data_IF_777095739714
#
_entry.id   IF_777095739714
#
_cell.length_a   1.000
_cell.length_b   1.000
_cell.length_c   1.000
_cell.angle_alpha   90.00
_cell.angle_beta   90.00
_cell.angle_gamma   90.00
#
_symmetry.space_group_name_H-M   'P 1'
#
loop_
_entity.id
_entity.type
_entity.pdbx_description
1 polymer ?
#
# COMPACT_ATOMS: atom_id res chain seq x y z
N UNK A 1 -3.90 9.09 -11.80
CA UNK A 1 -4.29 10.39 -12.53
C UNK A 1 -3.10 11.02 -12.38
N UNK A 2 -2.78 11.44 -13.29
CA UNK A 2 -1.64 12.45 -13.91
C UNK A 2 -0.62 12.28 -13.62
N UNK A 3 -0.03 11.09 -14.49
CA UNK A 3 0.98 9.98 -14.65
C UNK A 3 1.16 10.61 -16.00
N UNK A 4 1.53 11.92 -16.79
CA UNK A 4 2.18 11.63 -17.55
C UNK A 4 3.64 11.53 -18.11
N UNK A 5 4.60 11.81 -16.87
CA UNK A 5 6.06 11.46 -17.09
C UNK A 5 6.03 9.96 -16.72
N UNK A 6 4.94 8.98 -16.47
CA UNK A 6 5.44 7.76 -15.77
C UNK A 6 5.00 6.43 -16.82
N UNK A 7 3.81 7.23 -17.48
CA UNK A 7 2.95 6.18 -18.27
C UNK A 7 3.93 5.92 -19.63
N UNK A 8 4.85 6.61 -20.41
CA UNK A 8 5.19 6.21 -21.23
C UNK A 8 6.31 5.41 -21.43
N UNK A 9 6.79 5.55 -20.00
CA UNK A 9 8.16 4.14 -20.00
C UNK A 9 7.27 3.08 -19.65
N UNK A 10 6.55 2.96 -18.85
CA UNK A 10 5.74 1.82 -18.70
C UNK A 10 4.92 1.25 -19.52
N UNK A 11 3.79 1.78 -20.23
CA UNK A 11 3.16 1.14 -21.84
C UNK A 11 4.27 0.68 -22.68
N UNK A 12 5.76 1.06 -22.69
CA UNK A 12 6.91 0.48 -23.20
C UNK A 12 7.06 -0.54 -23.05
N UNK A 13 7.45 -0.96 -21.79
CA UNK A 13 7.90 -1.88 -20.91
C UNK A 13 6.85 -2.79 -21.01
N UNK A 14 5.53 -2.58 -20.49
CA UNK A 14 4.68 -3.83 -20.38
C UNK A 14 4.41 -4.59 -22.25
N UNK A 15 4.31 -3.38 -23.32
CA UNK A 15 4.30 -3.74 -24.80
C UNK A 15 5.17 -4.77 -24.75
N UNK A 16 6.62 -4.56 -24.34
CA UNK A 16 7.62 -5.61 -24.47
C UNK A 16 7.43 -7.06 -24.08
N UNK A 17 7.09 -6.82 -22.46
CA UNK A 17 7.22 -7.62 -21.15
C UNK A 17 5.88 -9.13 -21.66
N UNK A 18 4.78 -8.69 -22.49
CA UNK A 18 4.51 -10.34 -22.88
C UNK A 18 3.39 -9.97 -24.18
N UNK A 19 3.70 -10.35 -25.21
CA UNK A 19 3.19 -10.64 -26.44
C UNK A 19 1.56 -10.00 -26.55
N UNK A 20 1.00 -10.96 -25.58
CA UNK A 20 -0.87 -11.64 -25.90
C UNK A 20 -0.93 -10.82 -24.36
N UNK A 21 -0.73 -9.65 -23.50
CA UNK A 21 -1.56 -8.99 -22.44
C UNK A 21 -2.14 -7.72 -23.20
N UNK A 22 -3.86 -7.95 -23.02
CA UNK A 22 -4.03 -6.76 -23.08
C UNK A 22 -4.19 -5.67 -22.22
N UNK A 23 -3.94 -4.74 -22.44
CA UNK A 23 -3.61 -3.17 -21.34
C UNK A 23 -4.55 -2.43 -21.51
N UNK A 24 -5.64 -2.39 -19.93
CA UNK A 24 -6.09 -1.58 -19.82
C UNK A 24 -5.89 -0.53 -19.19
N UNK A 25 -5.87 1.30 -19.52
CA UNK A 25 -5.89 1.76 -18.37
C UNK A 25 -7.03 2.66 -18.20
N UNK A 26 -6.97 2.44 -16.92
CA UNK A 26 -8.55 3.43 -15.94
C UNK A 26 -8.36 4.76 -15.79
N UNK A 27 -8.16 5.42 -16.91
CA UNK A 27 -8.42 7.16 -16.40
C UNK A 27 -8.97 7.90 -15.31
N UNK A 28 -8.43 8.04 -14.24
CA UNK A 28 -9.83 8.65 -13.16
C UNK A 28 -9.91 10.30 -13.38
N UNK A 29 -9.65 10.23 -14.89
CA UNK A 29 -9.93 12.27 -14.89
C UNK A 29 -8.52 13.41 -15.00
N UNK A 30 -7.62 12.56 -15.53
CA UNK A 30 -6.14 13.32 -15.74
C UNK A 30 -6.66 14.70 -16.59
N UNK A 31 -6.33 15.66 -15.67
CA UNK A 31 -5.88 17.03 -16.25
C UNK A 31 -4.53 17.14 -17.05
N UNK A 32 -3.57 16.51 -16.94
CA UNK A 32 -2.38 16.01 -17.19
C UNK A 32 -2.21 15.70 -19.21
N UNK A 33 -1.11 15.25 -19.55
CA UNK A 33 -1.30 14.94 -20.75
C UNK A 33 -1.51 13.12 -20.72
N UNK A 34 -1.89 12.27 -19.58
CA UNK A 34 -1.99 11.45 -19.23
C UNK A 34 -2.69 10.66 -20.44
N UNK A 35 -4.03 10.93 -20.89
CA UNK A 35 -4.73 10.55 -21.34
C UNK A 35 -4.72 10.83 -22.95
N UNK A 36 -3.97 11.68 -23.60
CA UNK A 36 -3.54 11.84 -24.67
C UNK A 36 -2.21 11.11 -25.06
N UNK A 37 -1.34 10.70 -24.08
CA UNK A 37 -0.22 10.31 -23.96
C UNK A 37 -0.98 8.49 -24.38
N UNK A 38 -1.74 8.23 -23.83
CA UNK A 38 -2.42 6.38 -23.79
C UNK A 38 -3.03 6.44 -24.83
N UNK A 39 -3.91 7.69 -25.56
CA UNK A 39 -4.85 7.68 -27.11
C UNK A 39 -3.61 7.55 -27.44
N UNK A 40 -2.41 7.99 -27.85
CA UNK A 40 -1.48 8.07 -28.72
C UNK A 40 -0.88 6.76 -29.27
N UNK A 41 -0.41 5.58 -27.75
CA UNK A 41 0.02 4.46 -27.46
C UNK A 41 -1.29 3.60 -28.50
N UNK A 42 -2.43 4.24 -27.88
CA UNK A 42 -4.05 2.85 -28.40
C UNK A 42 -3.72 2.92 -30.06
N UNK A 43 -3.37 3.76 -30.82
CA UNK A 43 -3.37 4.48 -32.21
C UNK A 43 -2.36 3.07 -32.98
N UNK A 44 -1.64 3.19 -32.25
CA UNK A 44 -0.25 2.53 -33.01
C UNK A 44 -0.26 1.05 -32.25
N UNK A 45 -0.98 0.65 -31.00
CA UNK A 45 -1.32 -1.08 -30.45
C UNK A 45 -2.08 -1.18 -30.02
N UNK A 46 -2.90 -2.33 -30.70
CA UNK A 46 -4.52 -2.51 -30.68
C UNK A 46 -4.61 -3.14 -29.26
N UNK A 47 -3.23 -3.33 -29.21
CA UNK A 47 -3.42 -4.37 -27.04
C UNK A 47 -3.91 -3.04 -26.19
N UNK A 48 -3.64 -1.84 -26.61
CA UNK A 48 -3.76 -0.46 -25.42
C UNK A 48 -5.29 -0.26 -25.54
N UNK A 49 -6.45 -0.24 -24.76
CA UNK A 49 -7.64 0.62 -24.30
C UNK A 49 -7.33 1.84 -23.18
N UNK A 50 -8.00 2.84 -23.38
CA UNK A 50 -8.43 3.67 -22.76
C UNK A 50 -9.82 3.52 -22.13
N UNK A 51 -9.69 3.09 -20.91
CA UNK A 51 -10.94 3.36 -20.29
C UNK A 51 -11.17 4.77 -19.36
N UNK A 52 -12.60 5.55 -18.68
CA UNK A 52 -13.20 5.96 -18.10
C UNK A 52 -13.06 5.59 -16.69
N UNK A 53 -12.76 5.94 -15.35
CA UNK A 53 -13.06 5.69 -14.16
C UNK A 53 -13.42 6.95 -13.17
N UNK A 54 -14.81 7.24 -13.57
CA UNK A 54 -15.19 8.47 -12.80
C UNK A 54 -15.63 8.13 -11.47
N UNK A 55 -15.77 6.81 -11.14
CA UNK A 55 -15.30 7.07 -9.72
C UNK A 55 -13.80 7.64 -8.51
N UNK A 56 -12.75 7.59 -9.86
CA UNK A 56 -11.58 8.35 -9.47
C UNK A 56 -10.70 7.06 -8.25
N UNK A 57 -11.07 6.08 -7.89
CA UNK A 57 -10.95 4.75 -6.98
C UNK A 57 -9.98 3.94 -7.86
N UNK A 58 -9.22 3.34 -7.56
CA UNK A 58 -8.18 1.95 -8.27
C UNK A 58 -9.11 0.88 -8.28
N UNK A 59 -9.91 0.76 -7.31
CA UNK A 59 -10.47 -0.78 -7.25
C UNK A 59 -11.73 -0.15 -7.84
N UNK A 60 -12.77 0.73 -8.66
CA UNK A 60 -13.62 0.76 -9.44
C UNK A 60 -12.93 0.76 -10.22
N UNK A 61 -11.38 1.14 -10.83
CA UNK A 61 -10.79 1.14 -12.58
C UNK A 61 -10.29 -0.45 -12.57
N UNK A 62 -10.12 -1.28 -11.32
CA UNK A 62 -9.90 -2.23 -12.06
C UNK A 62 -11.30 -3.14 -11.99
N UNK A 63 -12.47 -2.98 -11.45
CA UNK A 63 -13.64 -3.60 -11.68
C UNK A 63 -14.21 -3.59 -13.18
N UNK A 64 -14.11 -2.40 -13.25
CA UNK A 64 -14.47 -1.83 -14.78
C UNK A 64 -13.61 -2.23 -16.09
N UNK A 65 -12.24 -2.34 -15.90
CA UNK A 65 -11.60 -3.05 -16.80
C UNK A 65 -12.10 -4.75 -16.78
N UNK A 66 -12.12 -5.44 -15.90
CA UNK A 66 -12.65 -6.37 -15.52
C UNK A 66 -13.89 -6.80 -16.39
N UNK A 67 -14.91 -5.87 -15.91
CA UNK A 67 -16.27 -6.02 -16.66
C UNK A 67 -16.54 -5.90 -18.33
N UNK A 68 -15.45 -4.81 -19.08
CA UNK A 68 -15.35 -4.42 -20.18
C UNK A 68 -14.75 -5.54 -20.96
N UNK A 69 -13.35 -6.33 -20.45
CA UNK A 69 -12.84 -6.78 -21.47
C UNK A 69 -12.19 -8.43 -21.13
N UNK A 70 -12.55 -8.79 -19.46
CA UNK A 70 -12.37 -9.77 -19.14
C UNK A 70 -12.34 -10.97 -19.72
N UNK A 71 -13.34 -11.26 -20.46
CA UNK A 71 -14.40 -12.51 -21.28
C UNK A 71 -13.52 -13.79 -21.14
N UNK A 72 -12.44 -13.24 -22.21
CA UNK A 72 -11.53 -14.62 -22.83
C UNK A 72 -10.09 -14.38 -22.18
N UNK A 73 -10.28 -14.17 -20.41
CA UNK A 73 -8.92 -13.72 -20.29
C UNK A 73 -8.56 -14.99 -19.28
N UNK A 74 -7.53 -15.61 -18.61
CA UNK A 74 -7.84 -16.25 -17.34
C UNK A 74 -6.94 -15.75 -15.97
N UNK A 75 -6.63 -14.65 -16.49
CA UNK A 75 -5.14 -13.97 -15.51
C UNK A 75 -5.38 -12.22 -15.62
N UNK A 76 -5.59 -11.40 -14.12
CA UNK A 76 -5.38 -10.11 -14.11
C UNK A 76 -4.06 -9.60 -13.83
N UNK A 77 -3.78 -8.81 -14.11
CA UNK A 77 -2.35 -8.17 -13.37
C UNK A 77 -2.82 -6.69 -12.98
N UNK A 78 -2.99 -6.24 -12.17
CA UNK A 78 -2.70 -5.04 -11.78
C UNK A 78 -1.32 -4.05 -11.36
N UNK A 79 -1.54 -3.21 -12.65
CA UNK A 79 -0.21 -2.08 -12.64
C UNK A 79 -0.66 -0.59 -11.93
N UNK A 80 -0.10 0.31 -11.32
CA UNK A 80 0.21 0.99 -10.74
C UNK A 80 1.14 1.90 -11.39
N UNK A 81 0.87 3.17 -12.12
CA UNK A 81 1.61 3.74 -12.99
C UNK A 81 2.75 4.33 -12.61
N UNK A 82 2.98 4.82 -11.21
CA UNK A 82 4.11 5.66 -10.65
C UNK A 82 4.75 4.65 -9.63
N UNK A 83 5.06 3.27 -10.24
CA UNK A 83 5.66 1.99 -9.46
C UNK A 83 7.05 2.04 -10.85
N UNK A 84 7.81 1.48 -10.62
CA UNK A 84 8.91 0.63 -11.31
C UNK A 84 8.83 -0.69 -11.10
N UNK A 85 8.72 -1.50 -12.40
CA UNK A 85 8.58 -3.16 -12.47
C UNK A 85 9.96 -3.52 -12.98
N UNK A 86 10.53 -4.67 -12.42
CA UNK A 86 11.30 -5.56 -13.15
C UNK A 86 11.30 -6.00 -14.56
N UNK A 87 12.42 -6.49 -15.11
CA UNK A 87 12.00 -6.90 -16.59
C UNK A 87 11.21 -8.17 -16.96
N UNK A 88 10.76 -8.81 -17.37
CA UNK A 88 9.45 -8.99 -17.35
C UNK A 88 8.54 -9.92 -16.21
N UNK A 89 8.25 -8.76 -15.65
CA UNK A 89 6.82 -8.47 -14.43
C UNK A 89 6.08 -9.61 -14.71
N UNK A 90 4.84 -9.44 -15.76
CA UNK A 90 3.78 -10.57 -16.11
C UNK A 90 4.33 -11.84 -15.84
N UNK A 91 5.40 -11.94 -17.07
CA UNK A 91 5.46 -13.50 -16.78
C UNK A 91 6.04 -13.69 -15.53
N UNK A 92 6.89 -13.56 -14.49
CA UNK A 92 7.60 -13.47 -13.52
C UNK A 92 6.24 -14.18 -12.63
N UNK A 93 5.06 -12.91 -13.00
CA UNK A 93 4.04 -13.08 -12.10
C UNK A 93 3.12 -14.68 -12.48
N UNK A 94 2.93 -14.88 -13.93
CA UNK A 94 2.22 -16.21 -13.85
C UNK A 94 3.68 -17.61 -13.71
N UNK A 95 4.61 -17.57 -13.83
CA UNK A 95 5.49 -18.74 -13.85
C UNK A 95 5.55 -18.82 -12.31
N UNK A 96 4.88 -17.69 -11.36
CA UNK A 96 4.96 -17.97 -9.59
C UNK A 96 3.84 -18.92 -9.49
N UNK A 97 2.69 -18.16 -10.24
CA UNK A 97 1.43 -19.09 -10.26
C UNK A 97 1.24 -20.20 -10.98
N UNK A 98 1.90 -20.79 -11.73
CA UNK A 98 1.57 -21.91 -12.28
C UNK A 98 2.68 -22.98 -11.36
N UNK A 99 3.41 -22.48 -11.14
CA UNK A 99 5.05 -23.37 -10.09
C UNK A 99 4.14 -23.57 -9.10
N UNK A 100 3.43 -22.81 -8.10
CA UNK A 100 3.32 -23.13 -6.46
C UNK A 100 1.78 -23.34 -6.56
N UNK A 101 0.84 -22.88 -7.80
CA UNK A 101 -0.74 -23.51 -7.90
C UNK A 101 -0.95 -22.48 -6.85
N UNK A 102 -1.00 -20.82 -7.24
CA UNK A 102 -1.85 -20.13 -6.70
C UNK A 102 -2.79 -19.14 -7.61
N UNK A 103 -3.66 -18.87 -6.85
CA UNK A 103 -4.80 -18.01 -7.79
C UNK A 103 -4.57 -16.78 -7.40
N UNK A 104 -3.63 -16.23 -6.60
CA UNK A 104 -3.25 -15.20 -6.38
C UNK A 104 -2.07 -14.82 -6.27
N UNK A 105 -1.07 -13.82 -6.85
CA UNK A 105 0.54 -13.26 -6.57
C UNK A 105 0.13 -12.31 -5.97
N UNK A 106 1.15 -12.17 -5.12
CA UNK A 106 1.35 -10.41 -4.39
C UNK A 106 2.67 -10.48 -4.01
N UNK A 107 3.15 -8.88 -4.30
CA UNK A 107 4.36 -8.83 -4.61
C UNK A 107 4.96 -7.81 -3.25
N UNK A 108 6.69 -8.07 -3.17
CA UNK A 108 6.82 -7.19 -1.90
C UNK A 108 7.08 -5.77 -2.35
N UNK A 109 6.97 -4.68 -2.09
CA UNK A 109 7.15 -3.17 -2.05
C UNK A 109 8.16 -2.62 -1.72
N UNK A 110 9.54 -2.49 -2.71
CA UNK A 110 11.01 -1.67 -2.09
C UNK A 110 10.35 -0.42 -2.12
N UNK A 111 10.49 0.33 -1.07
CA UNK A 111 10.48 1.71 -0.92
C UNK A 111 12.12 2.03 -1.14
N UNK A 112 12.29 3.48 -2.23
CA UNK A 112 13.28 4.29 -2.74
C UNK A 112 12.84 5.90 -2.63
N UNK A 113 13.66 6.43 -1.78
CA UNK A 113 13.52 8.27 -1.99
C UNK A 113 13.91 8.86 -2.38
N UNK A 114 14.35 9.87 -2.94
CA UNK A 114 14.97 10.87 -3.79
C UNK A 114 15.35 12.04 -2.80
N UNK A 115 14.38 12.81 -2.24
CA UNK A 115 14.52 13.55 -1.60
C UNK A 115 15.01 12.92 0.12
N UNK A 116 15.38 13.75 0.51
CA UNK A 116 16.47 13.54 2.24
C UNK A 116 15.07 13.07 3.06
N UNK A 117 13.87 13.75 2.81
CA UNK A 117 12.58 13.03 3.21
C UNK A 117 12.09 11.72 3.01
N UNK A 118 12.42 11.86 1.82
CA UNK A 118 11.96 10.27 0.71
C UNK A 118 12.96 9.41 1.33
N UNK A 119 14.03 9.43 1.60
CA UNK A 119 15.09 8.41 2.03
C UNK A 119 14.79 8.51 3.57
N UNK A 120 14.71 9.03 4.88
CA UNK A 120 14.21 8.90 5.69
C UNK A 120 12.71 8.18 5.79
N UNK A 121 11.80 8.90 5.04
CA UNK A 121 10.49 7.53 5.04
C UNK A 121 10.89 6.28 4.27
N UNK A 122 11.27 5.85 3.53
CA UNK A 122 12.07 4.33 2.48
C UNK A 122 12.59 3.95 3.63
N UNK A 123 13.55 4.26 4.76
CA UNK A 123 14.06 3.84 5.51
C UNK A 123 12.84 3.11 6.17
N UNK A 124 12.33 4.11 7.07
CA UNK A 124 11.41 3.85 7.85
C UNK A 124 10.51 2.58 7.24
N UNK A 125 9.84 2.98 6.06
CA UNK A 125 8.81 1.90 5.34
C UNK A 125 9.56 0.29 5.18
N UNK A 126 10.86 0.29 4.80
CA UNK A 126 11.58 -1.10 4.53
C UNK A 126 12.15 -1.67 5.79
N UNK A 127 11.85 -1.12 7.44
CA UNK A 127 12.25 -1.50 7.95
C UNK A 127 11.19 -2.24 9.29
N UNK A 128 11.51 -2.81 10.33
CA UNK A 128 10.29 -3.64 10.56
C UNK A 128 10.00 -2.60 12.22
N UNK A 129 10.72 -1.50 12.22
CA UNK A 129 10.21 -0.36 12.89
C UNK A 129 8.86 0.09 12.10
N UNK A 130 8.79 0.24 10.64
CA UNK A 130 8.02 1.06 10.16
C UNK A 130 6.34 0.41 9.78
N UNK A 131 7.07 -1.12 9.70
CA UNK A 131 5.45 -1.80 9.16
C UNK A 131 5.45 -3.13 10.24
N UNK A 132 6.15 -3.05 11.04
CA UNK A 132 5.95 -4.31 12.44
C UNK A 132 6.49 -6.19 11.42
N UNK A 133 7.20 -6.17 10.67
CA UNK A 133 7.87 -7.22 9.65
C UNK A 133 6.48 -7.75 8.94
N UNK A 134 6.04 -6.73 8.21
CA UNK A 134 4.71 -7.21 6.89
C UNK A 134 5.60 -7.57 6.19
N UNK A 135 5.28 -9.10 5.75
CA UNK A 135 6.05 -9.89 4.91
C UNK A 135 5.62 -9.20 3.24
N UNK A 136 5.19 -8.41 2.88
CA UNK A 136 5.54 -7.74 1.45
C UNK A 136 6.60 -6.65 1.47
N UNK A 137 6.81 -6.11 2.65
CA UNK A 137 7.63 -5.10 2.73
C UNK A 137 9.12 -5.55 3.14
N UNK A 138 9.45 -6.72 3.14
CA UNK A 138 10.85 -7.17 3.25
C UNK A 138 10.98 -8.04 1.94
N UNK A 139 12.21 -8.16 1.27
CA UNK A 139 12.73 -9.23 0.74
C UNK A 139 13.17 -10.28 0.99
N UNK A 140 12.23 -11.63 0.99
CA UNK A 140 12.93 -12.70 1.57
C UNK A 140 12.27 -13.95 0.17
N UNK A 141 12.21 -14.91 1.59
CA UNK A 141 12.07 -15.84 0.65
C UNK A 141 10.30 -16.11 -0.29
N UNK A 142 10.34 -16.42 -0.80
CA UNK A 142 8.99 -16.93 -1.55
C UNK A 142 7.86 -17.74 -0.41
N UNK A 143 6.63 -17.68 -0.11
CA UNK A 143 6.05 -18.28 0.71
C UNK A 143 4.25 -18.17 0.30
N UNK A 144 3.56 -18.47 0.89
CA UNK A 144 1.80 -18.41 1.02
C UNK A 144 1.73 -17.49 2.28
N UNK A 145 0.59 -16.45 1.62
CA UNK A 145 0.37 -15.38 3.15
C UNK A 145 -0.85 -15.31 2.58
N UNK A 146 -1.15 -14.82 4.05
CA UNK A 146 -2.63 -14.25 4.18
C UNK A 146 -2.78 -12.55 3.81
N UNK A 147 -1.75 -11.72 3.29
CA UNK A 147 -2.37 -10.65 2.95
C UNK A 147 -0.65 -9.97 1.76
N UNK A 148 -0.50 -9.16 1.04
CA UNK A 148 0.37 -8.68 -0.06
C UNK A 148 -0.23 -7.66 -0.86
N UNK A 149 0.85 -6.69 -1.50
CA UNK A 149 0.73 -5.68 -2.44
C UNK A 149 -0.04 -6.80 -3.69
N UNK A 150 -0.97 -6.44 -3.95
CA UNK A 150 -1.95 -7.45 -5.39
C UNK A 150 -0.60 -7.00 -6.62
N UNK A 151 -0.87 -8.28 -7.17
CA UNK A 151 -0.06 -7.90 -8.82
C UNK A 151 -0.59 -9.12 -9.68
N UNK A 152 -0.94 -10.10 -9.66
CA UNK A 152 -1.86 -11.20 -10.21
C UNK A 152 -3.03 -11.98 -9.82
N UNK A 153 -3.94 -11.60 -10.39
CA UNK A 153 -5.61 -12.75 -9.83
C UNK A 153 -5.83 -13.68 -11.02
N UNK A 154 -6.18 -14.65 -10.51
CA UNK A 154 -7.22 -16.00 -11.90
C UNK A 154 -8.34 -15.26 -11.42
N UNK A 155 -9.02 -14.63 -12.54
CA UNK A 155 -10.06 -13.94 -13.05
C UNK A 155 -11.22 -14.42 -12.59
N UNK A 156 -11.35 -16.39 -12.58
CA UNK A 156 -12.13 -17.06 -12.19
C UNK A 156 -12.63 -16.51 -10.72
N UNK A 157 -11.35 -16.79 -9.87
CA UNK A 157 -11.38 -16.27 -8.43
C UNK A 157 -11.63 -14.68 -8.04
N UNK A 158 -11.41 -14.09 -8.88
CA UNK A 158 -11.48 -12.63 -8.65
C UNK A 158 -12.92 -12.71 -8.70
N UNK A 159 -13.71 -12.80 -10.29
CA UNK A 159 -15.32 -12.41 -10.12
C UNK A 159 -15.93 -13.22 -9.37
N UNK A 160 -15.85 -14.69 -9.13
CA UNK A 160 -16.19 -15.49 -7.95
C UNK A 160 -16.45 -14.94 -6.25
N UNK A 161 -15.42 -14.26 -5.84
CA UNK A 161 -15.62 -13.16 -4.85
C UNK A 161 -16.28 -11.60 -5.18
N UNK A 162 -16.75 -11.32 -6.53
CA UNK A 162 -17.47 -10.06 -6.66
C UNK A 162 -16.61 -8.71 -6.62
N UNK A 163 -14.99 -9.17 -7.12
CA UNK A 163 -13.95 -8.19 -7.41
C UNK A 163 -13.77 -7.19 -5.86
N UNK A 164 -12.75 -5.74 -6.18
CA UNK A 164 -13.43 -5.41 -5.61
C UNK A 164 -14.26 -4.73 -4.78
N UNK A 165 -14.37 -4.54 -2.99
CA UNK A 165 -15.40 -3.61 -2.70
C UNK A 165 -15.01 -2.42 -3.07
N UNK A 166 -15.45 -1.61 -3.69
CA UNK A 166 -15.73 0.29 -4.32
C UNK A 166 -15.67 1.11 -3.10
N UNK A 167 -16.45 0.70 -1.53
CA UNK A 167 -17.15 1.39 -1.13
C UNK A 167 -15.26 1.81 -0.39
N UNK A 168 -14.25 0.87 -0.03
CA UNK A 168 -12.86 0.84 0.09
C UNK A 168 -12.06 2.07 -0.81
N UNK A 169 -12.01 2.98 -0.09
CA UNK A 169 -10.94 3.65 -1.15
C UNK A 169 -9.44 3.86 -0.67
N UNK A 170 -9.37 2.65 0.48
CA UNK A 170 -8.02 2.07 1.40
C UNK A 170 -8.17 1.13 1.83
N UNK A 171 -7.02 0.05 1.69
CA UNK A 171 -7.29 -0.86 2.48
C UNK A 171 -7.95 -2.18 1.60
N UNK A 172 -7.97 -2.02 0.42
CA UNK A 172 -8.59 -2.46 -0.53
C UNK A 172 -8.81 -3.97 -1.30
N UNK A 173 -7.25 -4.15 -1.05
CA UNK A 173 -6.74 -5.25 -1.13
C UNK A 173 -6.67 -5.93 0.32
N UNK A 174 -6.27 -5.62 1.24
CA UNK A 174 -6.65 -6.42 2.19
C UNK A 174 -7.89 -7.10 2.35
N UNK A 175 -9.11 -6.17 2.13
CA UNK A 175 -10.49 -6.71 2.05
C UNK A 175 -10.75 -7.58 1.19
N UNK A 176 -10.25 -7.46 0.30
CA UNK A 176 -10.22 -8.57 -0.98
C UNK A 176 -9.39 -10.09 -0.82
N UNK A 177 -8.57 -9.69 -0.13
CA UNK A 177 -7.75 -10.83 0.85
C UNK A 177 -8.60 -12.07 1.38
N UNK A 178 -9.16 -11.17 2.49
CA UNK A 178 -10.00 -11.86 3.54
C UNK A 178 -11.34 -12.87 2.13
N UNK A 179 -11.91 -12.51 1.48
CA UNK A 179 -13.02 -12.92 0.73
C UNK A 179 -12.19 -13.88 -0.18
N UNK A 180 -10.71 -13.60 -0.64
CA UNK A 180 -10.28 -14.82 -1.62
C UNK A 180 -9.77 -15.57 -0.58
N UNK A 181 -8.90 -15.41 0.62
CA UNK A 181 -9.23 -16.55 1.60
C UNK A 181 -10.14 -17.50 2.34
N UNK A 182 -11.20 -16.77 2.19
CA UNK A 182 -12.44 -17.23 2.61
C UNK A 182 -13.05 -17.98 1.47
N UNK A 183 -12.87 -17.92 0.49
CA UNK A 183 -13.28 -18.85 -0.38
C UNK A 183 -12.12 -20.15 -1.11
N UNK A 184 -10.91 -20.51 -0.35
CA UNK A 184 -10.56 -21.19 -0.56
C UNK A 184 -8.95 -20.84 -1.49
N UNK A 185 -8.79 -19.77 -2.05
CA UNK A 185 -7.82 -19.59 -2.99
C UNK A 185 -6.32 -19.01 -2.39
N UNK A 186 -5.70 -19.51 -2.81
CA UNK A 186 -4.47 -19.56 -2.33
C UNK A 186 -3.54 -18.05 -2.92
N UNK A 187 -2.86 -17.35 -1.75
CA UNK A 187 -2.08 -16.03 -2.16
C UNK A 187 -0.65 -16.56 -1.82
N UNK A 188 0.47 -16.26 -3.30
CA UNK A 188 2.17 -16.19 -3.03
C UNK A 188 2.50 -15.27 -3.05
N UNK A 189 3.33 -14.84 -2.12
CA UNK A 189 4.18 -13.55 -2.30
C UNK A 189 5.76 -14.08 -3.00
N UNK A 190 6.15 -13.59 -4.53
CA UNK A 190 6.69 -14.20 -5.16
C UNK A 190 7.99 -12.70 -4.99
N UNK A 191 9.34 -13.13 -4.01
CA UNK A 191 10.46 -12.21 -3.95
C UNK A 191 10.65 -11.61 -5.50
N UNK A 192 10.60 -12.12 -6.42
CA UNK A 192 11.49 -11.99 -7.63
C UNK A 192 10.78 -11.14 -8.18
N UNK A 193 9.82 -10.43 -8.19
CA UNK A 193 8.61 -9.69 -8.93
C UNK A 193 8.87 -8.77 -7.62
N UNK A 194 9.60 -8.32 -7.00
CA UNK A 194 9.48 -6.89 -6.12
C UNK A 194 9.21 -5.61 -6.83
N UNK A 195 8.63 -4.90 -6.98
CA UNK A 195 8.04 -3.75 -7.28
C UNK A 195 8.66 -2.26 -6.27
N UNK A 196 9.56 -1.08 -7.12
CA UNK A 196 10.00 0.22 -6.62
C UNK A 196 9.15 1.19 -6.54
N UNK A 197 8.48 1.58 -5.16
CA UNK A 197 7.78 2.33 -4.52
C UNK A 197 8.39 4.01 -4.28
N UNK A 198 8.20 4.87 -4.73
CA UNK A 198 8.40 6.33 -3.86
C UNK A 198 7.42 6.78 -2.54
N UNK A 199 8.19 6.75 -1.65
CA UNK A 199 7.20 7.54 -0.55
C UNK A 199 6.91 8.74 -0.70
N UNK A 200 5.62 9.26 0.13
CA UNK A 200 5.62 10.63 -0.02
C UNK A 200 6.91 11.25 0.49
N UNK A 201 6.71 12.80 -0.15
CA UNK A 201 7.93 13.40 0.10
C UNK A 201 7.86 14.82 1.31
N UNK A 202 6.60 14.78 1.77
CA UNK A 202 6.45 15.74 2.81
C UNK A 202 5.98 14.78 4.40
N UNK A 203 6.22 15.55 5.58
CA UNK A 203 5.61 14.98 6.81
C UNK A 203 3.97 15.00 6.77
N UNK A 204 3.25 15.47 6.23
CA UNK A 204 1.93 15.56 6.59
C UNK A 204 1.43 14.66 5.33
N UNK A 205 1.89 14.71 4.04
CA UNK A 205 1.47 13.69 3.08
C UNK A 205 1.63 12.03 3.89
N UNK A 206 2.61 11.73 4.29
CA UNK A 206 3.11 10.55 4.86
C UNK A 206 1.83 10.33 6.11
N UNK A 207 1.93 10.95 7.20
CA UNK A 207 0.73 11.11 8.34
C UNK A 207 -0.56 11.20 7.46
N UNK A 208 -1.27 11.70 6.66
CA UNK A 208 -2.52 11.36 5.65
C UNK A 208 -2.25 10.09 5.08
N UNK A 209 -1.29 9.79 4.54
CA UNK A 209 -1.49 8.09 4.42
C UNK A 209 -1.62 6.89 5.33
N UNK A 210 -1.05 7.11 6.39
CA UNK A 210 -0.92 6.30 7.02
C UNK A 210 -2.29 6.17 8.34
N UNK A 211 -2.61 7.38 8.43
CA UNK A 211 -4.56 7.63 8.72
C UNK A 211 -5.29 7.18 8.08
N UNK A 212 -4.90 7.11 6.37
CA UNK A 212 -6.22 6.51 5.54
C UNK A 212 -5.92 4.79 5.72
N UNK A 213 -4.35 4.16 5.75
CA UNK A 213 -4.16 2.85 5.81
C UNK A 213 -4.95 2.61 7.38
N UNK A 214 -4.98 3.55 8.22
CA UNK A 214 -5.46 2.83 9.73
C UNK A 214 -7.06 2.94 9.64
N UNK A 215 -7.67 3.90 9.21
CA UNK A 215 -8.80 3.86 8.86
C UNK A 215 -9.08 3.00 7.82
N UNK A 216 -8.80 2.38 7.21
CA UNK A 216 -9.33 1.18 6.17
C UNK A 216 -9.30 -0.08 6.32
N UNK A 217 -8.14 -0.30 7.94
CA UNK A 217 -8.07 -1.78 8.31
C UNK A 217 -8.95 -1.62 9.56
N UNK A 218 -9.70 -1.02 10.97
CA UNK A 218 -10.67 -0.53 11.22
C UNK A 218 -11.76 -0.93 10.39
N UNK A 219 -12.13 -0.61 9.28
CA UNK A 219 -13.28 -1.11 8.29
C UNK A 219 -13.17 -2.61 8.02
N UNK A 220 -12.15 -2.55 7.17
CA UNK A 220 -11.89 -4.09 7.07
C UNK A 220 -11.84 -5.25 8.49
N UNK A 221 -11.42 -4.87 9.46
CA UNK A 221 -11.62 -5.56 10.96
C UNK A 221 -13.06 -5.82 11.24
N UNK A 222 -13.78 -4.61 10.70
CA UNK A 222 -15.16 -4.54 11.57
C UNK A 222 -16.20 -5.16 10.77
N UNK A 223 -15.83 -5.45 8.75
CA UNK A 223 -16.65 -5.84 8.35
C UNK A 223 -16.34 -7.39 8.05
N UNK A 224 -15.16 -8.26 8.59
CA UNK A 224 -15.37 -9.30 8.78
C UNK A 224 -14.82 -9.85 9.99
N UNK A 225 -15.01 -9.42 10.97
CA UNK A 225 -14.92 -9.84 12.23
C UNK A 225 -13.82 -10.35 12.85
N UNK A 226 -12.38 -9.56 12.37
CA UNK A 226 -11.15 -9.88 12.26
C UNK A 226 -10.39 -9.61 13.89
N UNK A 227 -9.93 -10.71 13.94
CA UNK A 227 -8.86 -9.90 15.64
C UNK A 227 -7.35 -9.28 14.67
N UNK A 228 -7.03 -7.85 15.06
CA UNK A 228 -5.79 -7.53 15.24
C UNK A 228 -4.33 -8.25 15.36
N UNK A 229 -3.47 -8.78 14.24
CA UNK A 229 -2.33 -9.43 14.95
C UNK A 229 -1.57 -8.26 15.91
N UNK A 230 -0.63 -8.39 16.14
CA UNK A 230 0.48 -7.72 17.63
C UNK A 230 0.47 -6.52 16.52
N UNK A 231 1.66 -6.87 15.74
CA UNK A 231 2.06 -6.05 15.15
C UNK A 231 1.33 -4.69 14.33
N UNK A 232 -0.18 -4.68 14.47
CA UNK A 232 -1.30 -3.55 13.92
C UNK A 232 -2.00 -3.56 15.37
N UNK A 233 -2.01 -4.34 16.23
CA UNK A 233 -2.90 -3.32 17.38
C UNK A 233 -1.84 -2.73 18.83
N UNK A 234 -0.16 -2.71 18.60
CA UNK A 234 0.72 -2.29 19.22
C UNK A 234 0.50 -1.09 18.75
N UNK A 235 0.54 0.11 17.41
CA UNK A 235 0.44 1.33 17.41
C UNK A 235 -0.99 1.83 17.95
N UNK A 236 -2.29 0.78 17.91
CA UNK A 236 -2.95 2.36 18.46
C UNK A 236 -3.24 2.56 19.68
N UNK A 237 -2.23 1.97 20.77
CA UNK A 237 -1.74 3.17 22.03
C UNK A 237 -1.30 4.50 22.17
N UNK A 238 -0.96 4.53 20.86
CA UNK A 238 0.23 6.16 20.17
C UNK A 238 -0.94 6.91 20.18
N UNK A 239 -2.40 6.98 19.72
CA UNK A 239 -3.33 8.06 19.20
C UNK A 239 -3.41 8.64 21.17
N UNK A 240 -4.32 7.65 21.62
CA UNK A 240 -4.62 7.90 23.36
C UNK A 240 -3.49 8.38 24.00
N UNK A 241 -2.71 7.52 24.08
CA UNK A 241 -1.41 8.16 24.77
C UNK A 241 -0.79 9.56 23.89
N UNK A 242 -0.48 9.99 23.37
CA UNK A 242 -0.32 11.29 22.60
C UNK A 242 -1.37 12.67 23.56
N UNK A 243 -2.62 12.24 23.16
CA UNK A 243 -3.96 12.82 24.17
C UNK A 243 -4.07 12.91 25.11
N UNK A 244 -3.19 11.96 25.94
CA UNK A 244 -3.35 11.80 27.10
C UNK A 244 -2.21 13.12 27.74
N UNK A 245 -1.35 12.73 26.81
CA UNK A 245 -0.05 13.85 27.08
C UNK A 245 -0.16 15.35 26.75
N UNK A 246 -0.98 15.47 25.65
CA UNK A 246 -1.64 16.89 25.49
C UNK A 246 -2.26 17.56 27.24
N UNK A 247 -2.96 16.51 27.49
CA UNK A 247 -4.22 16.78 28.77
C UNK A 247 -3.13 16.80 29.97
N UNK A 248 -2.23 15.81 30.02
CA UNK A 248 -1.37 16.24 31.62
C UNK A 248 -0.85 17.78 30.78
N UNK A 249 -0.04 18.00 29.56
CA UNK A 249 0.84 19.22 29.59
C UNK A 249 -0.71 20.62 29.96
N UNK A 250 -1.64 20.41 29.32
CA UNK A 250 -2.39 20.90 30.18
C UNK A 250 -2.96 21.53 31.28
N UNK A 251 -2.64 20.67 31.68
CA UNK A 251 -3.09 20.27 33.66
C UNK A 251 -2.11 20.71 34.06
N UNK A 252 -0.63 20.70 33.87
CA UNK A 252 0.39 21.07 34.80
C UNK A 252 0.60 22.65 34.90
N UNK A 253 -0.60 23.41 34.51
CA UNK A 253 -1.64 25.26 34.47
C UNK A 253 -1.23 24.87 36.05
N UNK A 254 -2.22 23.91 36.64
CA UNK A 254 -2.83 23.70 37.89
C UNK A 254 -2.04 23.08 38.77
N UNK A 255 -0.95 21.97 38.35
CA UNK A 255 -0.16 21.10 38.74
C UNK A 255 0.96 20.57 37.99
N UNK A 256 2.34 20.75 38.45
CA UNK A 256 3.40 20.24 37.44
C UNK A 256 3.67 18.57 37.59
N UNK A 257 2.61 17.99 38.23
CA UNK A 257 2.99 16.40 38.18
C UNK A 257 2.27 16.14 37.30
N UNK A 258 1.46 16.50 36.88
CA UNK A 258 0.52 16.01 35.46
C UNK A 258 1.13 16.04 34.07
N UNK A 259 2.66 16.29 34.48
CA UNK A 259 3.37 16.24 33.50
C UNK A 259 4.01 14.81 32.75
N UNK A 260 3.52 13.75 33.91
CA UNK A 260 3.67 12.55 33.93
C UNK A 260 3.31 11.86 32.95
N UNK A 261 2.30 12.09 33.00
CA UNK A 261 1.00 11.98 31.50
C UNK A 261 1.63 11.98 30.62
N UNK A 262 2.70 12.65 29.97
CA UNK A 262 3.40 12.71 28.61
C UNK A 262 4.44 11.90 28.63
N UNK A 263 4.78 10.63 30.01
CA UNK A 263 6.49 9.54 29.75
C UNK A 263 5.72 8.75 28.60
N UNK A 264 4.59 8.31 28.96
CA UNK A 264 4.55 7.35 27.43
C UNK A 264 4.75 7.73 25.93
N UNK A 265 4.31 8.30 25.72
CA UNK A 265 4.08 9.73 24.46
C UNK A 265 5.68 9.89 24.37
N UNK A 266 6.35 10.49 25.13
CA UNK A 266 8.15 10.60 24.99
C UNK A 266 8.82 9.23 25.00
N UNK A 267 8.61 8.16 25.94
CA UNK A 267 9.33 6.81 25.80
C UNK A 267 8.94 6.37 24.21
N UNK A 268 7.82 6.49 23.98
CA UNK A 268 7.37 5.87 21.92
C UNK A 268 8.09 6.99 21.27
N UNK A 269 8.13 8.07 21.24
CA UNK A 269 8.94 8.91 20.44
C UNK A 269 10.53 8.56 20.60
N UNK A 270 11.22 8.77 21.90
CA UNK A 270 12.34 8.40 21.95
C UNK A 270 13.14 7.02 21.27
N UNK A 271 12.11 6.59 21.33
CA UNK A 271 12.33 4.61 21.20
C UNK A 271 12.55 4.75 19.46
N UNK A 272 11.31 5.73 19.14
CA UNK A 272 11.73 5.68 17.43
C UNK A 272 12.90 6.37 16.89
N UNK A 273 13.18 7.24 18.18
CA UNK A 273 14.49 7.94 17.36
C UNK A 273 15.16 7.05 17.61
N UNK A 274 15.84 6.07 18.74
CA UNK A 274 16.81 5.43 18.69
C UNK A 274 16.99 4.36 17.84
N UNK A 275 15.86 3.70 17.32
CA UNK A 275 15.87 2.91 16.37
C UNK A 275 15.97 3.62 14.78
N UNK A 276 15.76 4.92 15.40
CA UNK A 276 15.97 5.03 13.71
C UNK A 276 17.29 5.53 13.53
N UNK A 277 18.39 5.92 14.90
CA UNK A 277 20.29 6.05 14.69
C UNK A 277 20.86 5.12 14.44
N UNK A 278 19.55 3.44 14.60
CA UNK A 278 20.41 1.96 14.29
C UNK A 278 20.17 1.66 12.63
N UNK A 279 18.68 2.46 12.17
CA UNK A 279 18.49 2.06 10.59
C UNK A 279 19.74 2.79 10.02
N UNK A 280 19.44 4.44 10.56
CA UNK A 280 20.62 4.90 9.78
C UNK A 280 22.75 4.88 9.76
N UNK A 281 22.75 4.02 10.97
CA UNK A 281 23.87 3.48 11.04
C UNK A 281 23.88 2.33 10.05
N UNK A 282 22.97 1.65 9.54
CA UNK A 282 22.93 0.71 8.91
C UNK A 282 22.89 1.08 7.55
N UNK A 283 22.15 1.74 7.13
CA UNK A 283 21.79 2.71 5.98
C UNK A 283 23.49 3.61 5.48
N UNK A 284 24.47 3.99 5.96
CA UNK A 284 25.06 4.65 5.50
C UNK A 284 24.78 6.00 5.10
N UNK A 285 23.84 6.37 5.66
CA UNK A 285 23.00 7.92 5.10
C UNK A 285 22.76 9.24 5.89
N UNK A 286 23.27 10.09 5.92
CA UNK A 286 22.52 11.20 7.24
C UNK A 286 21.04 11.25 6.76
N UNK A 287 20.17 11.52 5.76
CA UNK A 287 18.78 12.17 5.69
C UNK A 287 18.34 10.45 6.15
N UNK A 288 18.79 8.94 6.57
CA UNK A 288 18.24 8.17 7.52
C UNK A 288 18.29 8.47 8.74
N UNK A 289 18.90 9.60 9.43
CA UNK A 289 18.61 9.86 10.90
C UNK A 289 17.07 10.06 10.97
N UNK A 290 16.85 10.54 10.40
CA UNK A 290 15.34 11.33 10.54
C UNK A 290 13.97 9.70 10.32
N UNK A 291 14.41 8.35 10.31
CA UNK A 291 13.54 7.61 9.65
C UNK A 291 12.94 6.80 10.99
N UNK A 292 13.40 7.75 12.10
CA UNK A 292 12.61 7.51 13.08
C UNK A 292 11.69 8.62 13.50
N UNK A 293 11.63 9.86 13.57
CA UNK A 293 10.57 10.37 12.41
C UNK A 293 9.42 10.39 11.97
N UNK A 294 10.45 9.59 10.65
CA UNK A 294 9.37 9.03 9.61
C UNK A 294 8.14 8.14 10.48
N UNK A 295 9.06 7.18 10.84
CA UNK A 295 8.19 6.45 11.73
C UNK A 295 7.79 6.38 12.74
N UNK A 296 7.36 7.49 13.41
CA UNK A 296 6.85 7.88 14.24
C UNK A 296 5.35 9.24 13.83
N UNK A 297 5.55 9.71 12.90
CA UNK A 297 4.45 10.13 11.73
C UNK A 297 3.66 8.87 11.49
N UNK A 298 4.03 8.13 11.10
CA UNK A 298 3.50 6.83 10.01
C UNK A 298 2.39 6.06 11.70
N UNK A 299 3.26 5.68 12.77
CA UNK A 299 2.48 5.04 13.66
C UNK A 299 1.27 6.34 14.26
N UNK A 300 1.46 7.13 14.55
CA UNK A 300 0.58 8.18 14.98
C UNK A 300 -0.62 8.55 13.92
N UNK A 301 -0.27 9.08 12.13
CA UNK A 301 -1.04 8.28 11.92
C UNK A 301 -2.16 7.57 11.42
N UNK A 302 -1.47 5.65 11.75
CA UNK A 302 -2.48 4.90 11.63
C UNK A 302 -3.48 5.00 12.84
N UNK A 303 -2.96 5.14 13.90
CA UNK A 303 -3.60 5.08 15.27
C UNK A 303 -4.97 5.99 15.05
N UNK A 304 -4.24 7.30 14.94
CA UNK A 304 -5.40 7.94 14.91
C UNK A 304 -6.33 7.99 13.81
N UNK A 305 -6.05 7.40 12.42
CA UNK A 305 -7.01 6.95 11.23
C UNK A 305 -8.45 5.58 12.11
N UNK A 306 -7.29 4.58 12.71
CA UNK A 306 -8.38 3.59 13.13
C UNK A 306 -9.22 3.37 14.50
N UNK A 307 -8.42 5.17 15.05
CA UNK A 307 -9.76 5.51 16.20
C UNK A 307 -10.85 6.47 15.73
N UNK A 308 -10.36 6.93 14.76
CA UNK A 308 -11.46 7.46 14.02
C UNK A 308 -12.30 7.25 13.03
N UNK A 309 -11.92 5.84 12.67
CA UNK A 309 -13.34 4.74 12.15
C UNK A 309 -13.91 4.19 13.37
N UNK A 310 -13.58 3.75 14.55
CA UNK A 310 -14.03 2.73 15.46
C UNK A 310 -14.92 3.71 15.88
N UNK A 311 -14.72 5.24 16.20
CA UNK A 311 -15.94 6.63 16.90
C UNK A 311 -16.82 6.34 16.01
N UNK A 312 -16.72 5.64 14.84
CA UNK A 312 -17.82 6.24 13.93
C UNK A 312 -19.16 5.00 13.93
N UNK A 313 -20.28 4.98 14.31
CA UNK A 313 -21.76 4.00 14.22
C UNK A 313 -21.37 3.16 13.43
N UNK A 314 -21.75 1.35 12.77
CA UNK A 314 -21.81 0.89 12.13
C UNK A 314 -22.73 1.67 11.37
N UNK A 315 -22.29 1.72 9.63
CA UNK A 315 -23.25 1.37 8.58
C UNK A 315 -24.69 1.05 8.68
#
# INVERSE_FOLDING_TARGET
LNEEAALPLLLTQLLNDNANTLIIVADGGSKDRSRAIVADFAKRHHRICLIDNPKQLQSAGVNAAVMAFAKDHEWLVRIDAHCTYPDRYVQRLLDAAGRHGADTVVVPMVTRGTTCFQIAAAAAQNSVLGTGGSAHRHLGKGRFVDHGHHALFRLESFRRVGGYDESFSHNEDAELDQRLLADGCKIWLEPDAALIYAPRSTPVALFRQYFKYGRGRARTVRKHGLRLKLRQSAPLVIAPAIVIALAGMVATFAYPLWLVLAVPALVWFGLCQAFGLVIAARAGSLCSVFSGTAASIMHAGWSFGYWRNVAKPAP
#
